data_IF_949298686611
#
_entry.id   IF_949298686611
#
_cell.length_a   1.000
_cell.length_b   1.000
_cell.length_c   1.000
_cell.angle_alpha   90.00
_cell.angle_beta   90.00
_cell.angle_gamma   90.00
#
_symmetry.space_group_name_H-M   'P 1'
#
loop_
_entity.id
_entity.type
_entity.pdbx_description
1 polymer ?
#
# COMPACT_ATOMS: atom_id res chain seq x y z
N UNK A 1 17.95 -13.57 -45.09
CA UNK A 1 18.90 -12.92 -45.88
C UNK A 1 18.50 -11.47 -45.30
N UNK A 2 17.45 -10.77 -45.59
CA UNK A 2 17.29 -9.50 -45.15
C UNK A 2 16.90 -9.43 -43.52
N UNK A 3 16.68 -10.71 -42.76
CA UNK A 3 16.54 -10.52 -41.52
C UNK A 3 18.13 -10.02 -40.70
N UNK A 4 19.18 -10.72 -41.72
CA UNK A 4 20.34 -10.85 -40.93
C UNK A 4 20.72 -9.39 -41.26
N UNK A 5 20.30 -8.49 -42.93
CA UNK A 5 21.04 -7.64 -42.55
C UNK A 5 20.54 -6.18 -42.55
N UNK A 6 18.88 -6.04 -41.87
CA UNK A 6 18.48 -5.10 -41.80
C UNK A 6 17.56 -4.96 -40.12
N UNK A 7 16.86 -6.37 -40.11
CA UNK A 7 16.31 -6.87 -38.84
C UNK A 7 16.99 -6.59 -37.78
N UNK A 8 17.97 -7.49 -37.96
CA UNK A 8 19.29 -7.12 -36.45
C UNK A 8 19.62 -6.33 -36.41
N UNK A 9 20.41 -5.42 -36.93
CA UNK A 9 21.39 -4.02 -36.64
C UNK A 9 19.83 -3.13 -36.24
N UNK A 10 18.72 -3.68 -36.15
CA UNK A 10 17.61 -2.33 -35.48
C UNK A 10 17.66 -3.21 -34.55
N UNK A 11 17.11 -4.40 -34.10
CA UNK A 11 17.33 -5.28 -33.16
C UNK A 11 18.15 -4.79 -31.65
N UNK A 12 19.60 -4.89 -32.60
CA UNK A 12 20.89 -4.29 -31.87
C UNK A 12 20.43 -2.74 -31.07
N UNK A 13 20.51 -2.17 -32.00
CA UNK A 13 19.96 -0.46 -31.45
C UNK A 13 19.01 -0.62 -30.69
N UNK A 14 18.08 -1.16 -30.39
CA UNK A 14 17.15 -1.09 -29.51
C UNK A 14 16.97 -1.64 -28.09
N UNK A 15 18.16 -2.72 -28.14
CA UNK A 15 19.20 -3.45 -26.86
C UNK A 15 19.47 -2.74 -26.02
N UNK A 16 20.16 -1.01 -26.43
CA UNK A 16 20.30 -0.25 -25.15
C UNK A 16 19.08 0.30 -24.49
N UNK A 17 17.93 0.19 -25.25
CA UNK A 17 16.41 1.13 -24.89
C UNK A 17 15.64 0.23 -24.26
N UNK A 18 15.65 -1.22 -24.82
CA UNK A 18 14.70 -2.09 -23.94
C UNK A 18 14.84 -3.49 -23.64
N UNK A 19 14.93 -3.92 -22.62
CA UNK A 19 15.39 -5.43 -22.39
C UNK A 19 14.91 -6.36 -23.15
N UNK A 20 15.52 -7.11 -24.29
CA UNK A 20 14.55 -8.41 -25.13
C UNK A 20 15.40 -9.30 -24.86
N UNK A 21 14.87 -10.70 -25.00
CA UNK A 21 15.49 -12.05 -24.89
C UNK A 21 15.69 -12.52 -26.06
N UNK A 22 16.54 -13.91 -26.26
CA UNK A 22 16.02 -14.73 -27.66
C UNK A 22 15.55 -15.84 -26.88
N UNK A 23 14.68 -16.14 -27.78
CA UNK A 23 14.12 -18.07 -27.38
C UNK A 23 13.92 -18.43 -28.88
N UNK A 24 15.41 -19.66 -28.59
CA UNK A 24 15.57 -20.70 -29.72
C UNK A 24 14.01 -21.02 -29.89
N UNK A 25 13.53 -20.66 -30.90
CA UNK A 25 12.35 -21.26 -31.23
C UNK A 25 12.84 -22.70 -32.66
N UNK A 26 13.37 -23.28 -32.47
CA UNK A 26 13.87 -24.27 -33.55
C UNK A 26 13.84 -25.43 -32.12
N UNK A 27 12.26 -26.33 -32.65
CA UNK A 27 12.59 -27.82 -32.09
C UNK A 27 11.09 -27.65 -32.18
N UNK A 28 10.33 -29.12 -31.39
CA UNK A 28 9.47 -29.31 -30.66
C UNK A 28 8.24 -27.96 -30.15
N UNK A 29 6.80 -28.02 -30.22
CA UNK A 29 6.69 -26.59 -29.92
C UNK A 29 6.57 -26.89 -28.52
N UNK A 30 6.30 -28.23 -27.78
CA UNK A 30 6.72 -28.25 -26.56
C UNK A 30 7.88 -27.84 -25.62
N UNK A 31 9.14 -27.89 -26.46
CA UNK A 31 9.95 -27.48 -25.83
C UNK A 31 10.67 -25.63 -26.17
N UNK A 32 9.92 -25.30 -27.32
CA UNK A 32 9.65 -23.92 -27.47
C UNK A 32 8.88 -23.21 -26.37
N UNK A 33 7.53 -23.84 -25.72
CA UNK A 33 7.04 -23.49 -24.59
C UNK A 33 7.36 -23.58 -23.58
N UNK A 34 8.61 -24.37 -23.15
CA UNK A 34 9.26 -24.49 -22.06
C UNK A 34 10.31 -23.45 -21.62
N UNK A 35 11.24 -22.60 -22.95
CA UNK A 35 11.64 -22.07 -23.10
C UNK A 35 11.27 -20.63 -22.72
N UNK A 36 10.13 -20.98 -23.33
CA UNK A 36 9.63 -19.72 -22.85
C UNK A 36 9.08 -19.15 -21.83
N UNK A 37 8.45 -20.43 -20.65
CA UNK A 37 8.40 -20.46 -19.35
C UNK A 37 9.43 -20.02 -18.52
N UNK A 38 11.07 -20.71 -18.99
CA UNK A 38 11.53 -20.37 -18.57
C UNK A 38 12.51 -19.35 -18.24
N UNK A 39 12.39 -18.86 -19.73
CA UNK A 39 12.58 -17.08 -19.49
C UNK A 39 12.02 -16.48 -19.10
N UNK A 40 10.65 -16.14 -19.00
CA UNK A 40 9.63 -15.59 -18.38
C UNK A 40 10.36 -15.50 -16.83
N UNK A 41 10.28 -17.23 -16.12
CA UNK A 41 10.75 -17.05 -14.93
C UNK A 41 12.19 -16.36 -14.35
N UNK A 42 13.13 -16.16 -15.65
CA UNK A 42 14.36 -16.07 -15.30
C UNK A 42 14.60 -14.54 -15.29
N UNK A 43 13.63 -13.98 -16.04
CA UNK A 43 13.46 -12.27 -15.83
C UNK A 43 12.75 -12.26 -14.54
N UNK A 44 11.85 -12.81 -14.45
CA UNK A 44 11.36 -12.69 -12.88
C UNK A 44 11.85 -12.69 -12.07
N UNK A 45 12.83 -13.17 -12.10
CA UNK A 45 14.43 -13.92 -11.33
C UNK A 45 15.77 -13.28 -11.10
N UNK A 46 15.58 -12.03 -11.99
CA UNK A 46 16.69 -11.61 -12.19
C UNK A 46 17.62 -11.63 -11.08
N UNK A 47 18.87 -12.29 -11.23
CA UNK A 47 19.90 -12.03 -10.17
C UNK A 47 20.13 -13.05 -9.00
N UNK A 48 18.93 -13.98 -8.87
CA UNK A 48 18.66 -14.54 -7.63
C UNK A 48 19.31 -15.80 -8.19
N UNK A 49 20.71 -16.87 -7.72
CA UNK A 49 20.37 -18.03 -7.54
C UNK A 49 19.22 -19.19 -7.63
N UNK A 50 19.72 -20.36 -8.13
CA UNK A 50 18.27 -21.11 -8.26
C UNK A 50 17.82 -21.45 -6.68
N UNK A 51 18.81 -21.91 -5.87
CA UNK A 51 18.43 -22.38 -4.59
C UNK A 51 17.89 -21.35 -3.51
N UNK A 52 18.52 -20.18 -3.71
CA UNK A 52 18.38 -18.62 -3.29
C UNK A 52 16.86 -18.23 -3.66
N UNK A 53 16.66 -18.61 -4.46
CA UNK A 53 14.76 -18.62 -5.81
C UNK A 53 13.95 -19.49 -4.94
N UNK A 54 14.32 -20.38 -5.00
CA UNK A 54 13.25 -21.62 -4.45
C UNK A 54 13.33 -21.02 -2.86
N UNK A 55 14.18 -20.94 -1.90
CA UNK A 55 13.67 -20.81 -0.35
C UNK A 55 13.11 -19.49 -0.18
N UNK A 56 13.14 -18.14 -0.99
CA UNK A 56 11.56 -17.23 -1.47
C UNK A 56 10.63 -17.31 -1.95
N UNK A 57 10.63 -18.97 -3.04
CA UNK A 57 9.35 -19.10 -3.64
C UNK A 57 8.24 -19.06 -2.24
N UNK A 58 8.66 -19.59 -1.24
CA UNK A 58 7.30 -20.24 -0.14
C UNK A 58 6.52 -18.62 0.18
N UNK A 59 7.46 -17.31 -0.24
CA UNK A 59 6.32 -16.27 0.51
C UNK A 59 6.07 -15.26 -0.95
N UNK A 60 4.67 -15.54 -0.81
CA UNK A 60 3.96 -14.82 -1.24
C UNK A 60 4.31 -13.57 -2.44
N UNK A 61 4.12 -13.74 -3.48
CA UNK A 61 4.71 -12.06 -3.89
C UNK A 61 3.43 -10.93 -3.51
N UNK A 62 3.92 -9.92 -3.80
CA UNK A 62 3.14 -8.92 -2.72
C UNK A 62 2.04 -8.69 -3.65
N UNK A 63 1.57 -8.88 -5.49
CA UNK A 63 0.27 -8.77 -5.98
C UNK A 63 -0.39 -9.62 -6.05
N UNK A 64 -0.31 -10.31 -5.58
CA UNK A 64 -1.49 -11.91 -5.29
C UNK A 64 -2.06 -11.50 -3.91
N UNK A 65 -0.84 -11.37 -2.35
CA UNK A 65 -1.49 -10.83 -1.41
C UNK A 65 -2.13 -9.29 -1.82
N UNK A 66 -1.68 -8.65 -2.53
CA UNK A 66 -3.16 -7.33 -2.77
C UNK A 66 -4.28 -7.77 -2.91
N UNK A 67 -4.44 -8.61 -4.06
CA UNK A 67 -5.56 -8.89 -4.76
C UNK A 67 -6.65 -9.64 -4.29
N UNK A 68 -5.85 -10.58 -3.19
CA UNK A 68 -6.76 -11.20 -1.99
C UNK A 68 -6.93 -10.16 -1.04
N UNK A 69 -6.29 -9.40 -0.38
CA UNK A 69 -6.64 -8.50 0.40
C UNK A 69 -7.75 -7.65 -0.09
N UNK A 70 -7.92 -6.73 -1.50
CA UNK A 70 -8.84 -6.16 -1.60
C UNK A 70 -10.39 -6.74 -1.50
N UNK A 71 -10.53 -8.41 -2.02
CA UNK A 71 -11.37 -8.80 -2.12
C UNK A 71 -12.02 -9.33 -0.32
N UNK A 72 -10.79 -9.53 0.15
CA UNK A 72 -11.65 -9.59 2.11
C UNK A 72 -11.84 -8.33 2.54
N UNK A 73 -11.00 -7.40 2.29
CA UNK A 73 -11.56 -5.81 2.30
C UNK A 73 -13.14 -5.41 1.89
N UNK A 74 -13.58 -5.62 0.93
CA UNK A 74 -14.63 -5.83 0.75
C UNK A 74 -15.99 -6.77 1.11
N UNK A 75 -15.50 -7.96 2.18
CA UNK A 75 -16.51 -8.64 2.53
C UNK A 75 -16.31 -7.58 4.40
N UNK A 76 -15.18 -7.19 4.45
CA UNK A 76 -15.19 -6.66 5.76
C UNK A 76 -16.18 -5.55 5.66
N UNK A 77 -16.46 -4.64 4.85
CA UNK A 77 -17.21 -3.48 4.94
C UNK A 77 -18.61 -3.78 5.27
N UNK A 78 -18.92 -5.11 3.85
CA UNK A 78 -20.32 -5.67 4.04
C UNK A 78 -20.72 -5.91 5.56
N UNK A 79 -19.79 -6.72 5.81
CA UNK A 79 -20.05 -6.98 7.28
C UNK A 79 -20.29 -5.80 8.67
N UNK A 80 -19.41 -4.89 7.94
CA UNK A 80 -19.28 -3.81 9.06
C UNK A 80 -20.81 -3.32 8.91
N UNK A 81 -20.94 -3.34 8.06
CA UNK A 81 -22.71 -2.04 7.23
C UNK A 81 -23.84 -3.41 8.10
N UNK A 82 -23.70 -4.39 7.78
CA UNK A 82 -24.56 -5.34 8.04
C UNK A 82 -24.44 -5.47 10.17
N UNK A 83 -23.19 -5.47 10.62
CA UNK A 83 -23.39 -5.70 11.96
C UNK A 83 -22.88 -4.87 12.66
N UNK A 84 -22.58 -3.57 12.21
CA UNK A 84 -22.23 -2.60 12.84
C UNK A 84 -22.35 -1.15 12.31
N UNK A 85 -23.19 -1.42 11.66
CA UNK A 85 -24.00 -0.35 10.56
C UNK A 85 -23.93 0.71 11.31
N UNK A 86 -24.50 1.32 12.61
CA UNK A 86 -24.18 3.00 13.34
C UNK A 86 -22.66 2.74 13.58
N UNK A 87 -21.46 2.13 14.17
CA UNK A 87 -20.50 2.39 14.02
C UNK A 87 -19.71 2.80 12.63
N UNK A 88 -20.21 1.86 11.44
CA UNK A 88 -19.61 2.51 10.27
C UNK A 88 -20.01 3.64 9.92
N UNK A 89 -21.56 4.07 10.06
CA UNK A 89 -21.98 5.29 10.21
C UNK A 89 -21.20 6.76 10.87
N UNK A 90 -20.72 6.71 12.21
CA UNK A 90 -19.61 7.98 12.83
C UNK A 90 -18.70 7.48 11.96
N UNK A 91 -17.87 6.66 11.89
CA UNK A 91 -16.37 6.80 11.19
C UNK A 91 -16.81 7.75 10.29
N UNK A 92 -17.74 6.89 9.15
CA UNK A 92 -17.54 7.78 7.88
C UNK A 92 -18.41 9.46 8.05
N UNK A 93 -19.01 9.41 8.55
CA UNK A 93 -19.25 11.13 9.68
C UNK A 93 -17.75 11.61 9.82
N UNK A 94 -17.24 11.42 11.01
CA UNK A 94 -15.98 11.43 10.89
C UNK A 94 -14.46 11.83 10.32
N UNK A 95 -14.62 10.98 8.97
CA UNK A 95 -13.98 11.19 7.92
C UNK A 95 -14.22 12.35 7.48
N UNK A 96 -15.56 12.39 6.98
CA UNK A 96 -15.99 13.57 6.37
C UNK A 96 -16.13 14.74 6.80
N UNK A 97 -16.42 14.96 8.15
CA UNK A 97 -16.27 16.07 8.42
C UNK A 97 -15.28 16.56 9.16
N UNK A 98 -14.51 15.58 9.97
CA UNK A 98 -12.91 16.09 10.14
C UNK A 98 -11.77 15.71 9.28
N UNK A 99 -11.45 15.01 8.86
CA UNK A 99 -10.29 14.12 8.09
C UNK A 99 -10.45 14.84 7.02
N UNK A 100 -12.23 14.98 5.98
CA UNK A 100 -11.69 15.30 4.72
C UNK A 100 -10.87 16.76 4.24
N UNK A 101 -11.61 17.64 4.95
CA UNK A 101 -11.25 19.43 4.84
C UNK A 101 -9.89 19.10 4.95
N UNK A 102 -9.33 18.54 5.84
CA UNK A 102 -7.73 19.03 5.75
C UNK A 102 -7.05 17.74 5.22
N UNK A 103 -7.45 16.67 4.56
CA UNK A 103 -7.03 16.32 2.71
C UNK A 103 -7.00 16.77 1.83
N UNK A 104 -8.19 17.49 1.78
CA UNK A 104 -8.21 18.27 0.64
C UNK A 104 -7.04 19.66 0.75
N UNK A 105 -6.93 20.34 1.68
CA UNK A 105 -5.95 21.24 2.34
C UNK A 105 -4.68 20.48 1.58
N UNK A 106 -3.75 19.48 1.72
CA UNK A 106 -2.66 18.86 1.96
C UNK A 106 -2.76 17.80 0.34
N UNK A 107 -3.89 18.32 -0.31
CA UNK A 107 -4.39 17.29 -2.06
C UNK A 107 -2.79 17.81 -2.90
N UNK A 108 -2.33 18.73 -2.77
CA UNK A 108 -1.15 18.50 -4.01
C UNK A 108 -0.06 17.99 -2.88
N UNK A 109 0.32 18.32 -1.69
CA UNK A 109 1.75 17.42 -1.35
C UNK A 109 1.27 16.01 -1.21
N UNK A 110 0.41 15.44 -1.54
CA UNK A 110 -0.16 14.04 -1.92
C UNK A 110 -0.22 12.85 -0.10
N UNK A 111 -0.22 13.76 0.75
CA UNK A 111 -0.33 13.44 2.55
C UNK A 111 -0.62 14.04 2.94
N UNK A 112 -1.70 13.51 4.26
CA UNK A 112 -1.88 14.80 5.37
C UNK A 112 -1.19 13.52 6.87
N UNK A 113 -0.80 14.33 7.85
CA UNK A 113 -0.63 13.77 9.43
C UNK A 113 -1.87 14.53 10.10
N UNK A 114 -2.46 13.90 10.19
CA UNK A 114 -3.72 14.62 11.19
C UNK A 114 -3.28 13.76 13.15
N UNK A 115 -3.18 14.17 14.15
CA UNK A 115 -3.36 14.19 15.85
C UNK A 115 -4.84 14.27 16.20
N UNK A 116 -5.40 13.04 16.70
CA UNK A 116 -6.54 13.46 17.25
C UNK A 116 -6.77 12.52 18.69
N UNK A 117 -7.68 13.40 19.39
CA UNK A 117 -8.21 12.65 20.61
C UNK A 117 -9.90 12.18 20.32
N UNK A 118 -10.06 12.26 19.76
CA UNK A 118 -11.72 11.65 19.19
C UNK A 118 -11.96 10.35 20.01
N UNK A 119 -12.92 10.32 20.97
CA UNK A 119 -13.35 9.34 21.83
C UNK A 119 -14.23 8.30 20.61
N UNK A 120 -14.54 8.26 19.66
CA UNK A 120 -14.46 7.72 18.42
C UNK A 120 -13.60 6.50 17.97
N UNK A 121 -12.12 6.63 18.05
CA UNK A 121 -11.25 5.83 18.21
C UNK A 121 -10.52 5.40 18.98
N UNK A 122 -11.96 5.33 20.36
CA UNK A 122 -11.14 4.55 21.47
C UNK A 122 -12.18 2.99 21.36
N UNK A 123 -13.05 3.39 20.57
CA UNK A 123 -13.31 1.51 20.04
C UNK A 123 -12.52 0.99 19.10
N UNK A 124 -11.98 -0.06 19.75
CA UNK A 124 -11.08 -0.94 19.35
C UNK A 124 -11.59 -1.14 17.63
N UNK A 125 -12.75 -0.99 17.02
CA UNK A 125 -13.10 -1.37 15.38
C UNK A 125 -12.66 -0.29 14.60
N UNK A 126 -13.20 0.72 15.23
CA UNK A 126 -13.27 1.98 14.33
C UNK A 126 -12.25 2.57 13.61
N UNK A 127 -10.79 2.08 14.48
CA UNK A 127 -9.41 2.19 13.53
C UNK A 127 -9.49 1.35 12.31
N UNK A 128 -10.08 0.10 12.27
CA UNK A 128 -10.16 -0.73 11.46
C UNK A 128 -11.04 -0.13 10.30
N UNK A 129 -12.28 -0.14 10.58
CA UNK A 129 -13.37 0.24 9.91
C UNK A 129 -12.80 2.03 9.12
N UNK A 130 -12.05 2.77 9.49
CA UNK A 130 -11.42 3.72 9.18
C UNK A 130 -10.28 3.57 8.00
N UNK A 131 -9.59 2.34 8.53
CA UNK A 131 -8.54 2.15 7.35
C UNK A 131 -9.09 1.49 5.98
N UNK A 132 -10.19 0.42 6.50
CA UNK A 132 -10.77 -0.04 5.11
C UNK A 132 -11.64 0.94 4.35
N UNK A 133 -12.21 1.65 5.13
CA UNK A 133 -12.73 2.67 4.26
C UNK A 133 -12.30 3.39 3.21
N UNK A 134 -10.82 4.02 3.78
CA UNK A 134 -10.04 4.70 3.23
C UNK A 134 -9.16 3.87 2.15
N UNK A 135 -9.02 2.61 2.26
CA UNK A 135 -8.42 1.37 1.26
C UNK A 135 -9.12 1.20 0.03
N UNK A 136 -10.52 1.22 0.47
CA UNK A 136 -11.86 1.42 -0.64
C UNK A 136 -11.71 2.52 -1.60
N UNK A 137 -11.18 3.60 -0.91
CA UNK A 137 -11.49 5.09 -1.74
C UNK A 137 -9.90 4.92 -2.17
N UNK A 138 -8.83 4.34 -2.13
CA UNK A 138 -7.80 4.31 -3.06
C UNK A 138 -6.68 5.00 -2.03
N UNK A 139 -6.98 5.38 -0.67
CA UNK A 139 -6.13 6.04 -0.14
C UNK A 139 -5.19 4.75 1.13
N UNK A 140 -4.30 5.58 1.44
CA UNK A 140 -3.24 4.68 2.02
C UNK A 140 -3.31 5.12 3.43
N UNK A 141 -4.00 4.84 4.45
CA UNK A 141 -4.38 5.02 5.73
C UNK A 141 -3.59 4.32 7.02
N UNK A 142 -2.80 4.85 7.89
CA UNK A 142 -1.95 4.62 8.76
C UNK A 142 -2.65 4.97 10.17
N UNK A 143 -3.12 4.28 11.19
CA UNK A 143 -3.54 4.44 12.56
C UNK A 143 -2.86 4.14 13.40
N UNK A 144 -1.84 5.41 14.23
CA UNK A 144 -1.00 4.52 15.62
C UNK A 144 -1.82 5.24 16.92
N UNK A 145 -1.87 4.40 17.66
CA UNK A 145 -2.48 4.75 19.09
C UNK A 145 -0.97 5.02 20.05
N UNK A 146 -1.15 6.77 20.29
CA UNK A 146 0.30 6.81 21.37
C UNK A 146 -0.80 7.10 22.67
N UNK A 147 0.11 7.01 23.93
CA UNK A 147 -0.35 7.17 25.46
C UNK A 147 0.61 8.33 25.81
N UNK A 148 0.31 9.69 25.70
CA UNK A 148 1.10 10.69 26.38
C UNK A 148 0.89 10.97 27.97
N UNK A 149 1.60 10.99 28.81
CA UNK A 149 1.66 11.72 30.09
C UNK A 149 0.84 13.64 29.65
N UNK A 150 0.04 14.22 30.29
CA UNK A 150 -0.14 15.09 30.48
C UNK A 150 0.10 15.68 31.97
N UNK A 151 0.96 16.31 32.53
CA UNK A 151 0.69 17.05 33.98
C UNK A 151 -0.68 17.75 34.09
N UNK A 152 -1.37 16.96 35.47
CA UNK A 152 -2.43 17.68 35.58
C UNK A 152 -2.48 18.36 37.25
N UNK A 153 -1.89 17.86 37.75
CA UNK A 153 -1.48 18.75 39.33
C UNK A 153 0.09 18.69 39.68
N UNK A 154 0.65 19.68 40.30
CA UNK A 154 1.69 19.90 40.92
C UNK A 154 1.23 19.87 42.77
N UNK A 155 2.03 19.25 43.34
CA UNK A 155 1.99 19.09 44.85
C UNK A 155 3.08 19.82 45.19
N UNK A 156 2.98 21.36 46.02
CA UNK A 156 3.70 22.02 46.26
C UNK A 156 4.90 21.46 47.63
N UNK A 157 3.76 20.43 48.19
CA UNK A 157 4.65 19.97 49.40
C UNK A 157 5.51 18.87 49.29
N UNK A 158 5.28 18.26 48.18
CA UNK A 158 6.15 17.00 47.79
C UNK A 158 7.29 16.93 46.71
N UNK A 159 6.78 17.86 45.87
CA UNK A 159 7.27 18.44 44.63
C UNK A 159 6.88 17.43 43.26
N UNK A 160 5.99 16.80 43.66
CA UNK A 160 5.41 15.61 42.92
C UNK A 160 4.72 16.22 41.78
N UNK A 161 4.90 16.08 40.39
CA UNK A 161 4.13 15.81 39.85
C UNK A 161 3.09 14.78 39.49
N UNK A 162 1.66 15.16 39.28
CA UNK A 162 0.67 14.30 39.21
C UNK A 162 0.60 14.29 37.27
N UNK A 163 0.48 13.06 36.48
CA UNK A 163 0.67 13.21 35.40
C UNK A 163 -0.90 12.26 34.79
N UNK A 164 -1.60 12.65 33.81
CA UNK A 164 -3.17 11.94 33.69
C UNK A 164 -2.39 11.16 32.40
N UNK A 165 -2.28 9.98 31.91
CA UNK A 165 -2.71 9.66 30.42
C UNK A 165 -3.62 9.67 29.34
N UNK A 166 -3.38 10.37 28.46
CA UNK A 166 -4.22 10.39 27.29
C UNK A 166 -4.04 9.81 26.18
N UNK A 167 -4.92 9.47 25.37
CA UNK A 167 -5.01 8.33 24.43
C UNK A 167 -4.84 9.53 23.07
N UNK A 168 -3.84 9.71 22.81
CA UNK A 168 -3.51 10.58 20.87
C UNK A 168 -3.93 9.28 19.65
N UNK A 169 -4.52 9.37 19.00
CA UNK A 169 -4.69 8.82 17.58
C UNK A 169 -3.94 9.85 16.45
N UNK A 170 -2.61 9.18 16.04
CA UNK A 170 -1.89 9.51 14.88
C UNK A 170 -2.55 8.93 13.38
N UNK A 171 -3.04 9.59 12.79
CA UNK A 171 -3.37 9.33 11.49
C UNK A 171 -2.49 9.79 10.61
N UNK A 172 -2.08 8.62 9.59
CA UNK A 172 -1.18 9.52 8.59
C UNK A 172 -1.44 9.14 7.04
N UNK A 173 -1.99 9.59 6.15
CA UNK A 173 -3.01 9.31 5.40
C UNK A 173 -2.10 9.92 4.01
N UNK A 174 -1.81 8.94 2.96
CA UNK A 174 -1.54 9.11 1.82
C UNK A 174 -2.24 8.80 0.63
N UNK A 175 -1.85 9.58 -0.55
CA UNK A 175 -2.85 9.51 -1.76
C UNK A 175 -2.21 9.85 -3.10
N UNK A 176 -1.99 9.43 -4.03
CA UNK A 176 -1.09 9.80 -5.08
C UNK A 176 -1.35 11.47 -5.19
N UNK A 177 -0.76 12.43 -5.51
CA UNK A 177 -0.60 13.16 -5.67
C UNK A 177 -0.80 13.74 -7.20
N UNK A 178 -1.07 14.94 -7.65
CA UNK A 178 -1.09 14.83 -9.22
C UNK A 178 0.37 15.34 -9.68
N UNK A 179 1.28 14.23 -10.10
CA UNK A 179 2.67 14.91 -10.69
C UNK A 179 2.33 15.81 -11.84
N UNK A 180 2.10 16.63 -11.70
CA UNK A 180 2.18 18.10 -13.05
C UNK A 180 4.33 17.70 -13.72
N UNK A 181 3.79 16.74 -14.50
CA UNK A 181 4.77 16.28 -15.73
C UNK A 181 5.78 17.21 -16.12
N UNK A 182 6.21 17.99 -15.83
CA UNK A 182 7.15 18.64 -16.91
C UNK A 182 7.48 18.10 -18.26
N UNK A 183 6.63 18.70 -19.25
CA UNK A 183 7.35 17.81 -20.32
C UNK A 183 8.97 18.75 -20.38
N UNK A 184 9.83 17.64 -21.29
CA UNK A 184 11.03 17.94 -21.70
C UNK A 184 10.66 18.43 -23.51
#
# INVERSE_FOLDING_TARGET
RVFKEKTWDALQSLKSIFHYHFINAQGEIHQVEQNIVNELQYQSTLELDPVTYDALRSIPVARELIVHARQEMVKRLDAYQFEHGALLRKVVDFISRKLMPIIERHAISGGAHINTEDTLLHDPLAPAILIDVFSERGYHAVVDQHRIEVPETFDQATGKIHCRTKKVFRLSIRFIGSEIRRGH
#
